data_IF_546689115127
#
_entry.id   IF_546689115127
#
_cell.length_a   1.000
_cell.length_b   1.000
_cell.length_c   1.000
_cell.angle_alpha   90.00
_cell.angle_beta   90.00
_cell.angle_gamma   90.00
#
_symmetry.space_group_name_H-M   'P 1'
#
loop_
_entity.id
_entity.type
_entity.pdbx_description
1 polymer ?
#
# COMPACT_ATOMS: atom_id res chain seq x y z
N UNK A 1 29.12 9.41 15.42
CA UNK A 1 27.42 9.10 14.74
C UNK A 1 27.90 7.50 14.42
N UNK A 2 28.88 7.07 14.29
CA UNK A 2 29.24 5.78 13.67
C UNK A 2 28.15 4.71 14.29
N UNK A 3 27.19 4.69 14.93
CA UNK A 3 26.23 3.55 16.01
C UNK A 3 24.80 3.98 15.76
N UNK A 4 24.43 4.69 15.22
CA UNK A 4 23.03 5.72 15.06
C UNK A 4 22.53 4.59 14.08
N UNK A 5 20.88 4.52 14.20
CA UNK A 5 19.88 3.61 13.69
C UNK A 5 19.55 4.63 12.68
N UNK A 6 19.25 3.87 11.38
CA UNK A 6 18.99 4.68 10.14
C UNK A 6 17.64 4.30 10.25
N UNK A 7 16.72 5.61 10.36
CA UNK A 7 15.36 5.61 9.82
C UNK A 7 15.42 6.29 8.64
N UNK A 8 14.70 5.61 7.65
CA UNK A 8 14.12 5.82 6.36
C UNK A 8 12.92 6.24 6.06
N UNK A 9 12.88 7.45 5.94
CA UNK A 9 11.28 8.09 5.57
C UNK A 9 10.97 8.15 4.57
N UNK A 10 9.76 7.73 4.07
CA UNK A 10 9.10 7.79 2.61
C UNK A 10 8.22 8.61 2.73
N UNK A 11 8.45 10.30 2.72
CA UNK A 11 7.20 10.99 2.50
C UNK A 11 7.61 12.61 1.90
N UNK A 12 7.04 13.29 1.63
CA UNK A 12 6.86 14.78 0.86
C UNK A 12 8.09 15.37 1.96
N UNK A 13 8.86 16.34 0.75
CA UNK A 13 9.98 17.53 1.89
C UNK A 13 9.34 18.46 2.15
N UNK A 14 7.76 18.51 2.13
CA UNK A 14 7.18 19.82 2.96
C UNK A 14 7.06 19.82 4.10
N UNK A 15 7.28 18.09 4.76
CA UNK A 15 7.36 18.20 6.03
C UNK A 15 8.68 17.15 6.95
N UNK A 16 9.52 18.16 7.37
CA UNK A 16 10.87 18.09 8.07
C UNK A 16 10.57 16.50 9.20
N UNK A 17 10.76 15.34 8.81
CA UNK A 17 10.69 14.12 10.24
C UNK A 17 12.11 14.28 10.75
N UNK A 18 12.76 15.19 10.44
CA UNK A 18 14.28 15.30 11.75
C UNK A 18 13.68 15.73 13.01
N UNK A 19 13.36 16.78 12.59
CA UNK A 19 12.77 17.40 13.61
C UNK A 19 12.26 16.91 15.17
N UNK A 20 11.00 16.00 14.81
CA UNK A 20 10.69 15.03 15.89
C UNK A 20 11.50 14.05 16.25
N UNK A 21 12.53 13.88 16.06
CA UNK A 21 13.63 12.90 16.10
C UNK A 21 14.91 13.51 17.31
N UNK A 22 15.08 14.99 17.16
CA UNK A 22 16.10 15.50 17.66
C UNK A 22 16.40 15.38 19.13
N UNK A 23 15.31 14.99 20.12
CA UNK A 23 15.56 14.75 21.42
C UNK A 23 16.46 13.44 21.71
N UNK A 24 17.54 13.60 22.48
CA UNK A 24 18.15 12.46 23.21
C UNK A 24 17.61 11.22 23.55
N UNK A 25 18.08 10.60 23.01
CA UNK A 25 17.01 9.04 23.54
C UNK A 25 18.44 8.62 23.56
N UNK A 26 17.87 6.82 24.42
CA UNK A 26 18.91 6.02 24.72
C UNK A 26 19.75 5.53 23.88
N UNK A 27 19.79 5.71 22.56
CA UNK A 27 20.25 5.27 21.13
C UNK A 27 19.82 6.86 20.01
N UNK A 28 20.98 6.62 19.21
CA UNK A 28 20.63 7.89 18.26
C UNK A 28 20.18 6.86 17.05
N UNK A 29 19.11 7.89 16.74
CA UNK A 29 18.70 7.55 15.36
C UNK A 29 18.79 9.19 14.18
N UNK A 30 19.54 8.09 13.08
CA UNK A 30 19.71 9.38 11.75
C UNK A 30 18.32 8.93 10.95
N UNK A 31 17.61 10.23 10.82
CA UNK A 31 16.91 10.14 9.92
C UNK A 31 16.95 10.45 8.57
N UNK A 32 16.95 9.52 7.56
CA UNK A 32 16.85 9.58 5.83
C UNK A 32 15.79 9.93 5.33
N UNK A 33 15.44 10.99 4.89
CA UNK A 33 14.37 11.47 4.49
C UNK A 33 14.39 11.60 2.61
N UNK A 34 13.11 10.82 2.23
CA UNK A 34 13.11 11.58 0.14
C UNK A 34 11.47 10.79 -0.24
N UNK A 35 11.29 11.58 -1.45
CA UNK A 35 10.23 10.82 -1.99
C UNK A 35 10.75 10.09 -2.87
N UNK A 36 9.26 9.03 -3.15
CA UNK A 36 9.42 7.62 -3.34
C UNK A 36 9.95 7.40 -4.69
N UNK A 37 10.03 8.50 -5.93
CA UNK A 37 10.92 8.61 -7.19
C UNK A 37 12.23 8.59 -6.54
N UNK A 38 12.74 9.25 -5.59
CA UNK A 38 14.12 9.51 -5.05
C UNK A 38 14.83 8.42 -4.89
N UNK A 39 14.05 7.47 -4.74
CA UNK A 39 14.96 5.90 -4.04
C UNK A 39 15.38 5.08 -5.08
N UNK A 40 16.09 4.63 -5.10
CA UNK A 40 16.80 2.91 -5.48
C UNK A 40 16.87 2.16 -4.85
N UNK A 41 16.48 1.02 -4.37
CA UNK A 41 16.54 -0.25 -3.49
C UNK A 41 16.73 -1.44 -4.41
N UNK A 42 18.09 -2.11 -3.68
CA UNK A 42 18.74 -3.46 -3.96
C UNK A 42 18.38 -4.29 -2.68
N UNK A 43 17.20 -5.06 -3.10
CA UNK A 43 17.46 -6.15 -1.42
C UNK A 43 18.04 -7.46 -2.03
N UNK A 44 18.27 -8.09 -0.91
CA UNK A 44 18.59 -9.50 -0.96
C UNK A 44 18.04 -9.75 0.10
N UNK A 45 17.98 -11.46 0.43
CA UNK A 45 17.49 -12.35 1.81
C UNK A 45 17.48 -11.52 3.14
N UNK A 46 19.01 -10.82 2.82
CA UNK A 46 19.52 -10.65 4.49
C UNK A 46 20.04 -9.10 4.37
N UNK A 47 19.61 -8.36 3.50
CA UNK A 47 19.99 -6.94 3.39
C UNK A 47 18.94 -6.32 2.32
N UNK A 48 18.96 -4.76 2.72
CA UNK A 48 18.39 -3.55 1.53
C UNK A 48 19.83 -2.71 1.94
N UNK A 49 19.79 -2.35 0.38
CA UNK A 49 20.48 -1.14 0.48
C UNK A 49 19.70 0.12 -0.49
N UNK A 50 19.33 1.17 0.46
CA UNK A 50 18.70 1.95 -0.79
C UNK A 50 19.78 3.37 -0.86
N UNK A 51 19.90 3.79 -2.11
CA UNK A 51 20.45 4.75 -2.62
C UNK A 51 19.41 5.56 -3.09
N UNK A 52 19.44 6.96 -2.30
CA UNK A 52 18.91 8.22 -2.01
C UNK A 52 19.37 9.57 -2.88
N UNK A 53 18.83 9.40 -3.68
CA UNK A 53 19.48 10.53 -5.08
C UNK A 53 18.00 11.69 -4.80
N UNK A 54 18.18 12.58 -3.94
CA UNK A 54 17.85 13.74 -3.95
C UNK A 54 18.15 14.83 -4.69
N UNK A 55 17.61 15.92 -5.56
CA UNK A 55 17.80 16.47 -6.50
C UNK A 55 18.60 17.98 -5.40
N UNK A 56 19.75 17.97 -6.45
CA UNK A 56 20.89 18.99 -5.89
C UNK A 56 21.84 18.91 -4.47
N UNK A 57 21.77 17.38 -4.08
CA UNK A 57 22.37 16.93 -2.94
C UNK A 57 23.67 15.37 -3.81
N UNK A 58 24.48 15.47 -2.97
CA UNK A 58 25.28 14.31 -3.31
C UNK A 58 24.53 12.63 -2.90
N UNK A 59 24.50 12.16 -3.65
CA UNK A 59 23.88 10.87 -3.48
C UNK A 59 24.48 10.31 -2.01
N UNK A 60 23.10 9.25 -1.42
CA UNK A 60 23.90 8.72 -0.30
C UNK A 60 23.31 7.26 0.00
N UNK A 61 24.10 6.71 0.05
CA UNK A 61 23.51 4.92 0.34
C UNK A 61 23.73 4.30 1.14
N UNK A 62 22.93 3.76 1.84
CA UNK A 62 23.11 3.56 3.42
C UNK A 62 21.84 2.27 3.54
N UNK A 63 21.50 1.44 4.49
CA UNK A 63 20.72 0.23 5.00
C UNK A 63 19.78 0.90 6.19
N UNK A 64 18.41 1.06 5.52
CA UNK A 64 17.94 1.26 6.85
C UNK A 64 17.65 0.15 7.92
N UNK A 65 17.47 0.78 9.21
CA UNK A 65 17.06 -0.06 10.30
C UNK A 65 16.10 0.03 10.92
N UNK A 66 14.99 0.57 10.40
CA UNK A 66 13.54 0.76 10.20
C UNK A 66 12.53 1.91 8.78
N UNK A 67 12.20 1.78 8.44
CA UNK A 67 11.09 2.03 7.17
C UNK A 67 9.60 2.56 7.82
N UNK A 68 9.38 3.98 7.41
CA UNK A 68 7.87 4.52 7.37
C UNK A 68 7.40 5.20 5.95
N UNK A 69 6.37 4.41 5.90
CA UNK A 69 5.84 5.23 4.60
C UNK A 69 4.88 5.89 5.06
N UNK A 70 4.88 7.38 4.83
CA UNK A 70 3.82 8.81 4.99
C UNK A 70 3.23 8.69 4.15
N UNK A 71 2.16 9.90 4.34
CA UNK A 71 1.28 10.28 2.75
C UNK A 71 1.61 10.34 1.50
N UNK A 72 3.26 10.94 1.29
CA UNK A 72 4.10 11.22 -0.01
C UNK A 72 3.91 9.85 -0.52
N UNK A 73 3.91 8.55 0.06
CA UNK A 73 4.74 7.24 -0.22
C UNK A 73 3.60 6.95 -1.87
N UNK A 74 2.14 7.40 -1.25
CA UNK A 74 0.55 6.69 -1.60
C UNK A 74 0.66 7.20 -3.41
N UNK A 75 1.76 8.03 -3.79
CA UNK A 75 1.87 8.82 -5.19
C UNK A 75 2.11 7.92 -6.19
N UNK A 76 3.33 7.14 -6.15
CA UNK A 76 3.95 6.19 -6.88
C UNK A 76 3.31 4.88 -7.32
N UNK A 77 3.41 4.82 -8.37
CA UNK A 77 3.29 3.11 -8.74
C UNK A 77 4.48 1.97 -8.25
N UNK A 78 5.46 3.03 -7.86
CA UNK A 78 6.69 1.79 -7.39
C UNK A 78 6.61 1.41 -6.11
N UNK A 79 5.28 2.11 -5.36
CA UNK A 79 5.47 1.49 -3.82
C UNK A 79 5.11 0.25 -3.55
N UNK A 80 4.36 -0.72 -4.51
CA UNK A 80 4.06 -2.17 -3.95
C UNK A 80 5.41 -2.92 -4.10
N UNK A 81 6.29 -2.35 -5.39
CA UNK A 81 7.76 -3.27 -5.96
C UNK A 81 8.54 -2.80 -4.60
N UNK A 82 8.57 -1.78 -4.01
CA UNK A 82 9.81 -1.10 -2.97
C UNK A 82 9.53 -1.73 -1.30
N UNK A 83 8.27 -1.99 -1.51
CA UNK A 83 7.37 -2.23 0.02
C UNK A 83 8.17 -3.71 -0.23
N UNK A 84 7.60 -4.73 -1.21
CA UNK A 84 7.94 -6.53 -1.01
C UNK A 84 9.71 -6.30 -1.36
N UNK A 85 10.29 -5.26 -1.26
CA UNK A 85 11.51 -5.80 -1.00
C UNK A 85 12.28 -5.61 0.15
N UNK A 86 11.92 -4.01 1.27
CA UNK A 86 11.56 -3.99 2.31
C UNK A 86 10.94 -5.69 3.16
N UNK A 87 9.80 -5.86 2.53
CA UNK A 87 9.27 -7.29 3.46
C UNK A 87 10.24 -8.56 3.11
N UNK A 88 11.01 -8.73 1.93
CA UNK A 88 11.64 -9.51 1.23
C UNK A 88 13.63 -9.94 2.14
N UNK A 89 13.36 -8.35 2.45
CA UNK A 89 14.80 -7.91 3.97
C UNK A 89 14.50 -8.07 5.09
N UNK A 90 12.85 -8.51 5.31
CA UNK A 90 12.92 -8.33 6.55
C UNK A 90 13.14 -7.14 7.50
N UNK A 91 12.76 -5.98 6.56
CA UNK A 91 13.28 -4.24 7.31
C UNK A 91 12.11 -4.14 8.00
N UNK A 92 12.48 -4.23 9.33
CA UNK A 92 11.12 -3.49 10.44
C UNK A 92 10.52 -2.28 9.55
N UNK A 93 9.33 -2.18 9.43
CA UNK A 93 8.42 -1.32 9.31
C UNK A 93 7.25 -1.15 10.50
N UNK A 94 6.64 0.14 9.92
CA UNK A 94 5.12 0.79 10.50
C UNK A 94 4.50 0.63 9.52
N UNK A 95 3.28 -0.26 9.18
CA UNK A 95 2.44 -1.59 10.22
C UNK A 95 3.72 -2.88 10.28
N UNK A 96 2.56 -3.73 10.74
CA UNK A 96 3.21 -4.66 10.50
C UNK A 96 3.53 -5.71 9.54
N UNK A 97 4.19 -6.54 9.30
CA UNK A 97 4.93 -7.30 7.96
C UNK A 97 3.10 -8.21 7.44
N UNK A 98 2.45 -8.97 8.15
CA UNK A 98 1.33 -9.32 7.71
C UNK A 98 0.23 -8.17 7.02
N UNK A 99 0.36 -7.18 7.86
CA UNK A 99 -0.69 -5.90 7.07
C UNK A 99 -0.62 -5.22 5.83
N UNK A 100 1.54 -5.08 5.69
CA UNK A 100 1.44 -4.64 4.54
C UNK A 100 1.59 -5.46 3.66
N UNK A 101 1.73 -6.81 3.77
CA UNK A 101 1.17 -7.72 2.34
C UNK A 101 -0.06 -7.47 2.10
N UNK A 102 -1.10 -7.60 3.31
CA UNK A 102 -2.47 -7.89 2.89
C UNK A 102 -2.81 -6.30 1.93
N UNK A 103 -2.25 -5.33 2.18
CA UNK A 103 -2.12 -4.06 1.40
C UNK A 103 -1.50 -3.98 0.40
N UNK A 104 -0.52 -4.85 -0.12
CA UNK A 104 0.03 -5.20 -1.47
C UNK A 104 -1.20 -5.31 -2.38
N UNK A 105 -2.74 -6.01 -1.93
CA UNK A 105 -3.63 -6.37 -2.85
C UNK A 105 -4.99 -6.13 -2.33
N UNK A 106 -4.86 -4.40 -2.55
CA UNK A 106 -6.17 -3.63 -1.55
C UNK A 106 -7.67 -4.24 -2.43
N UNK A 107 -7.58 -4.62 -3.46
CA UNK A 107 -8.74 -5.12 -4.46
C UNK A 107 -8.94 -6.67 -3.51
N UNK A 108 -8.11 -7.51 -3.68
CA UNK A 108 -8.67 -8.92 -2.56
C UNK A 108 -9.22 -7.97 -1.07
N UNK A 109 -8.06 -7.27 -0.68
CA UNK A 109 -8.38 -6.90 0.99
C UNK A 109 -9.68 -6.41 1.10
N UNK A 110 -10.48 -5.97 0.23
CA UNK A 110 -11.63 -5.05 0.71
C UNK A 110 -13.06 -6.29 0.12
N UNK A 111 -12.69 -7.43 -0.87
CA UNK A 111 -13.26 -8.66 -0.64
C UNK A 111 -13.53 -9.50 0.52
N UNK A 112 -12.16 -9.63 1.55
CA UNK A 112 -12.41 -10.81 2.28
C UNK A 112 -12.30 -9.59 3.70
N UNK A 113 -12.36 -8.48 3.61
CA UNK A 113 -13.14 -7.37 4.95
C UNK A 113 -14.33 -7.27 4.97
N UNK A 114 -15.49 -7.49 3.40
CA UNK A 114 -16.52 -8.15 3.32
C UNK A 114 -17.46 -8.94 3.93
N UNK A 115 -16.47 -10.07 3.90
CA UNK A 115 -16.89 -11.40 5.03
C UNK A 115 -16.54 -11.83 6.49
N UNK A 116 -15.95 -10.19 7.04
CA UNK A 116 -15.61 -10.05 8.59
C UNK A 116 -16.98 -10.15 9.30
N UNK A 117 -17.35 -10.92 10.21
CA UNK A 117 -18.79 -10.73 10.86
C UNK A 117 -17.66 -9.93 12.55
N UNK A 118 -18.26 -9.15 12.82
CA UNK A 118 -18.05 -8.46 14.47
C UNK A 118 -18.48 -8.86 15.38
N UNK A 119 -18.05 -8.98 16.73
CA UNK A 119 -18.37 -9.51 17.72
C UNK A 119 -19.96 -9.47 18.34
N UNK A 120 -20.41 -8.28 17.56
CA UNK A 120 -22.19 -8.09 17.75
C UNK A 120 -22.76 -9.17 16.78
N UNK A 121 -22.34 -10.11 15.70
CA UNK A 121 -22.73 -10.84 14.51
C UNK A 121 -23.25 -9.47 13.55
N UNK A 122 -22.84 -8.40 13.64
CA UNK A 122 -22.85 -7.16 12.23
C UNK A 122 -21.64 -7.57 11.09
N UNK A 123 -21.74 -7.20 9.98
CA UNK A 123 -20.78 -7.20 9.39
C UNK A 123 -20.38 -5.44 9.08
N UNK A 124 -19.31 -5.13 8.48
CA UNK A 124 -19.05 -3.94 8.14
C UNK A 124 -19.25 -3.53 6.90
N UNK A 125 -20.10 -2.57 6.71
CA UNK A 125 -21.26 -2.53 5.90
C UNK A 125 -20.30 -1.82 4.77
N UNK A 126 -19.74 -2.37 3.58
CA UNK A 126 -19.31 -2.16 2.85
C UNK A 126 -19.99 -2.43 1.04
N UNK A 127 -19.86 -1.07 0.68
CA UNK A 127 -20.47 -1.53 -0.96
C UNK A 127 -19.90 -2.68 -1.55
N UNK A 128 -21.38 -3.26 -2.55
CA UNK A 128 -20.67 -4.11 -3.23
C UNK A 128 -20.27 -3.80 -4.71
N UNK A 129 -19.13 -5.29 -4.56
CA UNK A 129 -18.12 -4.43 -5.67
C UNK A 129 -17.73 -5.41 -6.71
N UNK A 130 -17.63 -5.04 -8.05
CA UNK A 130 -17.40 -5.97 -8.79
C UNK A 130 -16.04 -5.45 -9.64
N UNK A 131 -15.38 -6.67 -9.63
CA UNK A 131 -14.02 -6.33 -10.23
C UNK A 131 -13.56 -7.42 -11.10
N UNK A 132 -13.11 -5.98 -12.09
CA UNK A 132 -12.29 -6.57 -13.30
C UNK A 132 -10.57 -6.83 -13.18
N UNK A 133 -10.16 -7.99 -13.24
CA UNK A 133 -8.75 -7.93 -13.22
C UNK A 133 -7.67 -7.50 -14.39
N UNK A 134 -8.51 -7.48 -15.37
CA UNK A 134 -8.25 -7.31 -16.62
C UNK A 134 -9.05 -6.81 -17.50
N UNK A 135 -9.47 -6.13 -17.36
CA UNK A 135 -10.51 -5.74 -17.92
C UNK A 135 -10.61 -5.23 -19.73
N UNK A 136 -11.51 -6.20 -20.09
CA UNK A 136 -11.92 -5.88 -21.37
C UNK A 136 -13.23 -5.29 -21.75
N UNK A 137 -14.24 -5.25 -20.89
CA UNK A 137 -15.54 -5.16 -21.48
C UNK A 137 -16.57 -5.03 -19.37
N UNK A 138 -17.36 -4.37 -19.83
CA UNK A 138 -18.33 -4.65 -18.84
C UNK A 138 -19.54 -5.81 -19.51
N UNK A 139 -19.24 -6.57 -18.10
CA UNK A 139 -21.21 -7.22 -18.43
C UNK A 139 -22.33 -6.29 -18.02
N UNK A 140 -23.49 -6.80 -19.40
CA UNK A 140 -24.54 -6.04 -19.26
C UNK A 140 -25.31 -6.38 -17.87
N UNK A 141 -25.20 -7.23 -17.35
CA UNK A 141 -25.81 -7.64 -15.54
C UNK A 141 -25.25 -6.50 -14.97
N UNK A 142 -24.70 -5.12 -15.30
CA UNK A 142 -24.01 -4.34 -14.53
C UNK A 142 -25.15 -2.95 -14.40
N UNK A 143 -25.50 -2.73 -16.10
CA UNK A 143 -26.09 -1.93 -16.86
C UNK A 143 -27.62 -1.58 -15.97
N UNK A 144 -27.48 -2.25 -15.22
CA UNK A 144 -28.97 -2.11 -14.26
C UNK A 144 -29.52 -1.06 -12.98
N UNK A 145 -28.33 -0.65 -12.27
CA UNK A 145 -28.06 -0.28 -11.57
C UNK A 145 -27.02 1.51 -11.57
N UNK A 146 -27.77 2.39 -12.32
CA UNK A 146 -27.05 3.56 -12.36
C UNK A 146 -27.80 4.53 -11.70
N UNK A 147 -26.95 5.54 -10.90
CA UNK A 147 -25.62 5.70 -11.02
C UNK A 147 -24.84 4.58 -10.42
N UNK A 148 -23.38 4.72 -11.05
CA UNK A 148 -22.41 4.05 -10.48
C UNK A 148 -21.12 4.35 -11.06
N UNK A 149 -19.90 4.02 -9.92
CA UNK A 149 -18.82 4.77 -10.21
C UNK A 149 -17.68 3.71 -10.33
N UNK A 150 -17.06 3.83 -11.64
CA UNK A 150 -15.84 3.27 -12.05
C UNK A 150 -14.59 3.61 -11.73
N UNK A 151 -13.37 2.65 -11.12
CA UNK A 151 -12.55 2.84 -10.59
C UNK A 151 -11.29 2.51 -11.43
N UNK A 152 -10.34 2.70 -12.05
CA UNK A 152 -9.43 2.33 -13.12
C UNK A 152 -8.56 2.44 -12.23
N UNK A 153 -7.58 1.44 -11.88
CA UNK A 153 -6.21 0.96 -11.36
C UNK A 153 -6.60 1.37 -9.66
N UNK A 154 -5.40 1.45 -9.24
CA UNK A 154 -5.21 1.82 -7.82
C UNK A 154 -4.79 3.40 -7.38
N UNK A 155 -5.96 4.29 -8.38
CA UNK A 155 -5.50 5.77 -8.51
C UNK A 155 -5.74 6.06 -7.11
N UNK A 156 -4.88 7.70 -7.28
CA UNK A 156 -4.55 8.04 -5.74
C UNK A 156 -5.67 9.18 -5.82
N UNK A 157 -6.17 9.46 -4.65
CA UNK A 157 -7.02 10.55 -4.30
C UNK A 157 -8.10 11.17 -4.92
N UNK A 158 -8.69 10.06 -5.57
CA UNK A 158 -10.16 10.06 -6.73
C UNK A 158 -9.61 10.01 -8.16
N UNK A 159 -8.61 10.14 -8.43
CA UNK A 159 -7.76 9.97 -9.73
C UNK A 159 -8.38 8.24 -10.09
N UNK A 160 -8.53 7.93 -11.64
CA UNK A 160 -9.33 6.97 -11.66
C UNK A 160 -10.66 6.57 -11.62
N UNK A 161 -11.19 7.57 -10.59
CA UNK A 161 -12.41 7.23 -10.35
C UNK A 161 -13.47 8.28 -11.20
N UNK A 162 -14.46 7.37 -12.00
CA UNK A 162 -15.53 8.04 -12.95
C UNK A 162 -17.06 7.84 -12.55
N UNK A 163 -17.76 8.85 -12.45
CA UNK A 163 -19.14 8.66 -11.95
C UNK A 163 -19.82 8.45 -13.63
N UNK A 164 -20.66 7.56 -13.44
CA UNK A 164 -21.21 7.09 -14.68
C UNK A 164 -22.97 7.31 -14.16
N UNK A 165 -23.46 7.62 -14.99
CA UNK A 165 -24.97 7.95 -14.79
C UNK A 165 -25.87 7.06 -16.02
N UNK A 166 -25.66 6.79 -16.68
CA UNK A 166 -26.75 5.62 -17.40
C UNK A 166 -25.44 5.11 -18.51
N UNK A 167 -26.05 4.01 -19.32
CA UNK A 167 -25.99 3.01 -20.11
C UNK A 167 -24.79 3.80 -21.79
N UNK A 168 -25.24 4.74 -21.96
CA UNK A 168 -24.62 5.57 -23.24
C UNK A 168 -23.10 6.07 -22.66
N UNK A 169 -22.91 6.30 -21.03
CA UNK A 169 -21.66 7.06 -20.66
C UNK A 169 -20.90 5.76 -20.22
N UNK A 170 -21.50 4.69 -19.75
CA UNK A 170 -20.80 3.88 -20.11
C UNK A 170 -19.83 2.89 -20.63
N UNK A 171 -20.47 2.80 -22.39
CA UNK A 171 -20.52 2.10 -23.19
C UNK A 171 -18.95 3.81 -23.81
N UNK A 172 -19.04 4.61 -23.71
CA UNK A 172 -17.85 5.73 -23.86
C UNK A 172 -16.87 5.35 -22.83
N UNK A 173 -17.23 4.99 -21.61
CA UNK A 173 -15.87 5.20 -20.67
C UNK A 173 -15.36 3.35 -20.97
N UNK A 174 -15.97 2.72 -21.09
CA UNK A 174 -15.44 1.21 -22.05
C UNK A 174 -14.90 1.21 -23.17
N UNK A 175 -15.21 2.26 -24.39
CA UNK A 175 -14.16 2.57 -25.52
C UNK A 175 -12.99 3.27 -25.23
N UNK A 176 -13.01 3.84 -23.98
CA UNK A 176 -11.87 5.01 -23.47
C UNK A 176 -10.93 3.47 -22.59
N UNK A 177 -11.37 3.03 -22.16
CA UNK A 177 -10.61 1.64 -21.02
C UNK A 177 -9.87 0.86 -22.42
N UNK A 178 -10.51 0.12 -23.40
CA UNK A 178 -10.28 -0.57 -24.24
C UNK A 178 -8.86 0.01 -24.94
N UNK A 179 -8.94 1.47 -24.81
CA UNK A 179 -7.37 2.10 -26.15
C UNK A 179 -6.50 2.13 -25.19
N UNK A 180 -6.90 2.63 -23.77
CA UNK A 180 -5.56 2.64 -22.82
C UNK A 180 -5.32 1.50 -21.51
N UNK A 181 -6.06 0.52 -22.40
CA UNK A 181 -5.96 -1.20 -21.44
C UNK A 181 -4.64 -1.66 -22.13
N UNK A 182 -3.41 -1.22 -21.91
CA UNK A 182 -2.21 -2.34 -22.01
C UNK A 182 -2.10 -3.25 -20.89
N UNK A 183 -2.69 -4.30 -20.86
CA UNK A 183 -2.54 -5.47 -20.40
C UNK A 183 -2.84 -6.07 -18.75
N UNK A 184 -3.13 -4.86 -17.75
CA UNK A 184 -2.49 -4.72 -16.54
C UNK A 184 -3.63 -3.31 -16.03
N UNK A 185 -4.74 -3.32 -16.50
CA UNK A 185 -5.63 -2.28 -16.27
C UNK A 185 -6.90 -3.13 -15.42
N UNK A 186 -6.58 -3.01 -14.18
CA UNK A 186 -8.05 -3.28 -13.20
C UNK A 186 -9.05 -2.37 -13.08
N UNK A 187 -10.08 -2.79 -12.95
CA UNK A 187 -11.22 -1.69 -12.83
C UNK A 187 -12.19 -2.47 -12.18
N UNK A 188 -13.01 -1.51 -10.80
CA UNK A 188 -13.84 -1.47 -9.96
C UNK A 188 -14.88 -0.63 -10.22
N UNK A 189 -15.94 -1.58 -10.15
CA UNK A 189 -17.30 -0.89 -10.18
C UNK A 189 -17.94 -1.16 -9.11
N UNK A 190 -18.90 0.23 -8.50
CA UNK A 190 -19.12 0.23 -7.59
C UNK A 190 -20.90 0.88 -7.67
N UNK A 191 -21.53 0.83 -6.89
CA UNK A 191 -23.32 1.72 -6.82
C UNK A 191 -22.46 3.50 -6.36
N UNK A 192 -23.31 3.97 -6.89
CA UNK A 192 -22.96 5.46 -6.20
C UNK A 192 -23.62 5.69 -5.08
N UNK A 193 -23.09 6.32 -3.93
CA UNK A 193 -23.84 7.06 -2.87
C UNK A 193 -24.01 8.37 -2.83
N UNK A 194 -24.70 8.86 -3.06
CA UNK A 194 -25.58 10.29 -2.97
C UNK A 194 -25.18 10.42 -1.21
N UNK A 195 -23.78 10.85 -1.21
CA UNK A 195 -23.56 11.52 0.34
C UNK A 195 -23.73 12.83 0.70
N UNK A 196 -24.05 12.61 1.91
CA UNK A 196 -24.43 13.70 2.79
C UNK A 196 -22.80 14.85 2.95
N UNK A 197 -21.88 13.42 3.64
CA UNK A 197 -20.33 13.70 3.96
C UNK A 197 -19.82 12.53 4.00
N UNK A 198 -18.35 12.69 4.44
CA UNK A 198 -17.24 11.52 4.06
C UNK A 198 -16.86 11.40 5.82
N UNK A 199 -16.70 10.60 6.69
CA UNK A 199 -15.86 10.59 7.49
C UNK A 199 -14.58 9.86 7.21
N UNK A 200 -13.46 10.74 8.25
CA UNK A 200 -12.33 9.77 7.66
C UNK A 200 -11.75 9.56 9.56
N UNK A 201 -11.65 8.12 9.78
CA UNK A 201 -11.64 7.63 11.14
C UNK A 201 -10.56 6.92 11.48
N UNK A 202 -9.36 7.96 11.99
CA UNK A 202 -7.99 7.47 11.67
C UNK A 202 -7.78 6.92 13.16
N UNK A 203 -7.04 5.73 13.37
CA UNK A 203 -5.93 5.50 14.78
C UNK A 203 -4.50 5.60 14.30
N UNK A 204 -4.19 6.38 15.44
CA UNK A 204 -2.28 6.62 15.28
C UNK A 204 -2.49 5.60 17.17
N UNK A 205 -1.68 4.98 17.05
CA UNK A 205 -1.24 4.43 18.19
C UNK A 205 -2.51 3.76 19.09
N UNK A 206 -2.77 3.73 20.58
CA UNK A 206 -3.82 3.82 21.04
C UNK A 206 -4.78 5.43 20.65
N UNK A 207 -5.09 6.47 20.28
CA UNK A 207 -5.68 7.25 19.80
C UNK A 207 -6.72 6.91 18.85
N UNK A 208 -7.57 7.48 18.80
CA UNK A 208 -8.57 7.29 17.75
C UNK A 208 -8.94 9.11 17.55
N UNK A 209 -8.78 9.00 16.31
CA UNK A 209 -9.47 10.37 15.82
C UNK A 209 -10.99 10.60 14.98
N UNK A 210 -12.06 10.97 14.88
CA UNK A 210 -12.90 11.06 13.55
C UNK A 210 -13.11 12.43 12.88
N UNK A 211 -12.89 12.73 11.98
CA UNK A 211 -12.69 13.86 10.86
C UNK A 211 -14.16 13.64 9.70
N UNK A 212 -14.83 14.56 10.23
CA UNK A 212 -16.15 14.76 8.83
C UNK A 212 -15.33 15.63 7.87
N UNK A 213 -15.70 15.44 6.99
CA UNK A 213 -15.41 16.16 5.57
C UNK A 213 -16.45 16.39 5.13
N UNK A 214 -17.15 17.90 4.38
CA UNK A 214 -17.77 18.16 3.54
C UNK A 214 -17.27 18.93 2.45
N UNK A 215 -17.90 18.55 1.48
CA UNK A 215 -17.39 19.33 0.10
C UNK A 215 -17.92 20.82 0.17
N UNK A 216 -17.55 21.62 -0.15
CA UNK A 216 -18.28 23.16 -0.72
C UNK A 216 -18.44 23.29 -2.02
N UNK A 217 -17.65 23.05 -2.72
CA UNK A 217 -18.08 22.42 -4.10
C UNK A 217 -19.46 21.21 -4.38
N UNK A 218 -20.45 21.40 -4.95
CA UNK A 218 -21.20 20.62 -4.80
C UNK A 218 -20.87 19.03 -6.21
N UNK A 219 -19.13 18.73 -5.96
CA UNK A 219 -18.59 17.50 -6.55
C UNK A 219 -18.70 16.59 -5.73
N UNK A 220 -18.80 15.30 -6.43
CA UNK A 220 -19.39 14.36 -5.57
C UNK A 220 -18.28 13.58 -5.03
N UNK A 221 -17.07 13.44 -5.66
CA UNK A 221 -16.25 13.58 -4.51
C UNK A 221 -15.75 14.25 -3.86
N UNK A 222 -15.65 14.05 -2.17
CA UNK A 222 -15.80 15.14 -1.18
C UNK A 222 -13.67 15.80 -1.28
N UNK A 223 -12.99 14.58 -1.57
CA UNK A 223 -11.80 14.75 -1.47
C UNK A 223 -11.28 15.88 -2.90
N UNK A 224 -12.06 15.81 -3.02
CA UNK A 224 -11.25 16.70 -4.60
C UNK A 224 -11.91 18.35 -4.57
N UNK A 225 -11.02 19.28 -4.06
CA UNK A 225 -11.67 20.84 -4.17
C UNK A 225 -11.66 21.05 -2.42
N UNK A 226 -12.18 22.49 -2.30
CA UNK A 226 -12.44 22.69 -1.57
C UNK A 226 -13.35 22.02 -0.39
N UNK A 227 -13.15 21.23 1.13
CA UNK A 227 -14.00 20.60 1.57
C UNK A 227 -13.88 21.52 2.76
N UNK A 228 -14.63 21.35 3.81
CA UNK A 228 -14.41 21.69 5.59
C UNK A 228 -14.28 20.42 6.18
N UNK A 229 -13.26 20.76 6.96
CA UNK A 229 -12.94 19.28 7.83
C UNK A 229 -13.33 19.45 9.23
N UNK A 230 -13.68 19.07 10.32
CA UNK A 230 -14.39 19.25 11.85
C UNK A 230 -13.92 17.91 12.23
N UNK A 231 -12.89 18.37 12.98
CA UNK A 231 -13.03 16.81 14.19
C UNK A 231 -14.15 16.79 15.18
N UNK A 232 -14.94 15.46 15.26
CA UNK A 232 -15.95 14.75 16.27
C UNK A 232 -15.59 13.46 17.14
N UNK A 233 -16.50 13.40 17.71
CA UNK A 233 -16.25 12.34 18.68
C UNK A 233 -16.61 11.14 17.74
N UNK A 234 -15.15 10.11 18.15
CA UNK A 234 -15.24 9.03 17.54
C UNK A 234 -16.37 8.19 18.32
N UNK A 235 -17.07 7.51 17.67
CA UNK A 235 -17.94 6.56 17.22
C UNK A 235 -17.72 4.84 17.54
N UNK A 236 -17.79 4.17 18.85
CA UNK A 236 -17.36 3.58 19.79
C UNK A 236 -17.74 2.20 18.30
N UNK A 237 -18.69 2.31 16.99
CA UNK A 237 -18.58 1.41 16.53
C UNK A 237 -17.68 1.13 15.04
N UNK A 238 -17.34 2.94 14.60
CA UNK A 238 -16.14 2.71 14.04
C UNK A 238 -14.75 2.37 14.49
N UNK A 239 -14.89 2.64 15.84
CA UNK A 239 -13.71 1.84 16.55
C UNK A 239 -14.18 -0.13 16.24
N UNK A 240 -14.59 -0.62 16.36
CA UNK A 240 -15.36 -2.15 16.23
C UNK A 240 -14.73 -1.87 14.61
N UNK A 241 -14.95 -1.46 13.44
CA UNK A 241 -14.53 -1.93 12.26
C UNK A 241 -13.35 -2.03 12.50
N UNK A 242 -12.45 -1.17 12.53
CA UNK A 242 -10.81 -0.92 12.44
C UNK A 242 -10.55 -1.68 13.27
N UNK A 243 -10.81 -2.06 14.42
CA UNK A 243 -10.03 -3.50 15.67
C UNK A 243 -10.42 -4.09 14.69
N UNK A 244 -11.73 -4.71 14.22
CA UNK A 244 -11.47 -6.15 12.94
C UNK A 244 -10.99 -6.74 11.69
N UNK A 245 -10.75 -5.20 11.69
CA UNK A 245 -9.81 -5.01 9.91
C UNK A 245 -8.50 -5.44 10.61
N UNK A 246 -7.99 -4.93 11.94
CA UNK A 246 -6.28 -5.04 12.49
C UNK A 246 -6.74 -6.29 12.79
N UNK A 247 -7.11 -7.08 12.94
CA UNK A 247 -7.08 -8.64 13.84
C UNK A 247 -7.07 -9.37 12.43
N UNK A 248 -7.80 -9.04 11.63
CA UNK A 248 -7.99 -9.76 10.17
C UNK A 248 -6.37 -9.75 9.83
N UNK A 249 -5.76 -8.87 9.44
CA UNK A 249 -4.82 -8.30 8.57
C UNK A 249 -3.47 -8.07 9.30
N UNK A 250 -3.52 -8.08 10.89
CA UNK A 250 -2.62 -7.83 12.02
C UNK A 250 -2.40 -6.67 12.36
N UNK A 251 -1.20 -6.53 13.29
CA UNK A 251 -1.38 -5.29 14.02
C UNK A 251 -1.19 -4.02 13.30
N UNK A 252 -2.11 -3.33 13.22
CA UNK A 252 -1.28 -1.80 12.48
C UNK A 252 -1.78 -0.31 13.81
N UNK A 253 -0.09 0.40 13.68
CA UNK A 253 -0.87 1.49 14.95
C UNK A 253 -0.93 2.21 13.97
N UNK A 254 -0.82 2.38 12.79
CA UNK A 254 -0.79 4.27 12.31
C UNK A 254 -2.15 3.06 11.00
N UNK A 255 -3.08 3.90 11.16
CA UNK A 255 -4.17 3.29 9.94
C UNK A 255 -5.06 3.85 9.88
N UNK A 256 -6.33 3.85 8.70
CA UNK A 256 -7.65 4.58 8.66
C UNK A 256 -8.80 3.69 7.93
N UNK A 257 -9.95 4.37 8.34
CA UNK A 257 -11.17 3.76 7.23
C UNK A 257 -12.07 5.26 6.88
N UNK A 258 -12.10 5.34 5.81
CA UNK A 258 -12.92 6.50 5.10
C UNK A 258 -14.33 5.70 4.92
N UNK A 259 -15.35 6.57 5.56
CA UNK A 259 -17.04 6.15 5.51
C UNK A 259 -17.58 7.19 4.62
N UNK A 260 -18.56 6.85 3.52
CA UNK A 260 -19.84 7.41 3.04
C UNK A 260 -20.92 7.39 3.91
N UNK A 261 -21.52 8.45 4.06
CA UNK A 261 -22.42 8.64 4.77
C UNK A 261 -23.71 9.35 3.75
N UNK A 262 -24.54 8.63 3.60
CA UNK A 262 -25.66 8.78 2.80
C UNK A 262 -26.37 9.82 3.06
N UNK A 263 -27.43 10.57 2.36
CA UNK A 263 -28.65 11.96 2.65
C UNK A 263 -29.52 10.83 3.72
N UNK A 264 -29.40 9.82 3.18
CA UNK A 264 -30.61 9.08 4.31
C UNK A 264 -30.27 8.05 5.46
N UNK A 265 -28.28 8.63 6.16
CA UNK A 265 -28.04 8.37 6.63
C UNK A 265 -27.30 6.81 7.22
N UNK A 266 -27.40 6.48 5.22
CA UNK A 266 -26.60 5.25 5.87
C UNK A 266 -25.21 5.23 5.85
N UNK A 267 -24.11 4.32 6.08
CA UNK A 267 -22.47 4.24 6.73
C UNK A 267 -22.25 3.57 5.32
N UNK A 268 -21.12 3.61 4.71
CA UNK A 268 -20.53 2.63 3.28
C UNK A 268 -19.19 3.02 3.87
N UNK A 269 -18.49 1.96 4.68
CA UNK A 269 -16.77 1.94 4.39
C UNK A 269 -16.23 1.39 3.00
N UNK A 270 -16.04 2.58 2.53
CA UNK A 270 -15.42 2.25 1.02
C UNK A 270 -13.97 2.46 0.68
N UNK A 271 -13.33 2.98 2.05
CA UNK A 271 -11.43 2.83 2.05
C UNK A 271 -10.80 2.35 3.05
N UNK A 272 -9.74 1.35 3.27
CA UNK A 272 -9.30 1.46 4.55
C UNK A 272 -7.43 1.85 4.00
N UNK A 273 -7.16 2.62 5.24
CA UNK A 273 -5.24 2.94 4.95
C UNK A 273 -4.63 2.10 5.74
N UNK A 274 -3.30 1.67 5.23
CA UNK A 274 -1.95 1.70 6.04
C UNK A 274 -0.89 2.89 6.01
N UNK A 275 -1.30 3.61 4.80
CA UNK A 275 -0.97 5.06 5.12
C UNK A 275 -1.62 6.24 5.42
N UNK A 276 -2.03 6.90 6.43
CA UNK A 276 -3.13 8.17 6.33
C UNK A 276 -2.11 9.40 6.20
N UNK A 277 -2.84 10.46 5.71
CA UNK A 277 -2.67 11.92 5.81
C UNK A 277 -2.82 12.46 7.15
N UNK A 278 -2.20 13.59 7.45
CA UNK A 278 -2.41 13.88 9.02
C UNK A 278 -3.17 15.30 8.36
N UNK A 279 -4.68 15.90 9.21
CA UNK A 279 -5.33 16.60 8.84
C UNK A 279 -5.33 17.78 10.16
N UNK A 280 -6.11 18.52 10.03
CA UNK A 280 -6.37 19.81 10.26
C UNK A 280 -5.17 20.51 12.06
N UNK A 281 -6.22 20.71 12.87
CA UNK A 281 -4.94 21.27 14.13
C UNK A 281 -4.22 20.25 14.53
N UNK A 282 -4.99 19.00 14.83
CA UNK A 282 -4.06 18.02 15.31
C UNK A 282 -2.63 17.54 14.48
N UNK A 283 -2.36 17.94 13.08
CA UNK A 283 -1.81 17.00 12.51
C UNK A 283 -0.62 16.92 12.86
N UNK A 284 0.03 18.27 13.51
CA UNK A 284 1.28 18.47 14.14
C UNK A 284 1.80 17.42 15.66
N UNK A 285 0.62 17.32 16.11
CA UNK A 285 0.51 16.28 17.63
C UNK A 285 0.50 14.70 17.23
N UNK A 286 0.05 14.45 15.90
CA UNK A 286 -0.49 13.07 15.07
C UNK A 286 0.59 12.91 14.85
N UNK A 287 2.21 13.25 14.27
CA UNK A 287 2.97 13.21 13.86
C UNK A 287 4.11 13.09 14.59
N UNK A 288 4.26 13.56 16.09
CA UNK A 288 4.81 13.52 17.17
C UNK A 288 4.41 11.80 17.86
N UNK A 289 3.22 11.71 17.61
CA UNK A 289 2.68 10.26 18.26
C UNK A 289 3.19 9.14 17.26
N UNK A 290 3.16 9.57 15.76
CA UNK A 290 3.80 8.39 15.22
C UNK A 290 5.05 8.65 15.13
N UNK A 291 6.05 9.41 15.89
CA UNK A 291 7.48 9.30 15.83
C UNK A 291 8.12 8.75 16.96
N UNK A 292 6.57 8.75 17.73
CA UNK A 292 7.16 7.92 19.39
C UNK A 292 7.56 6.08 18.92
N UNK A 293 5.85 6.19 17.87
CA UNK A 293 6.31 4.62 17.57
C UNK A 293 7.20 3.92 16.54
N UNK A 294 7.61 5.13 15.78
CA UNK A 294 9.03 4.91 15.11
C UNK A 294 10.19 4.84 15.97
N UNK A 295 10.40 5.40 16.83
CA UNK A 295 10.93 5.24 17.90
C UNK A 295 11.14 4.04 18.64
N UNK A 296 10.60 3.32 19.35
CA UNK A 296 9.89 2.73 19.62
C UNK A 296 10.12 1.43 18.61
N UNK A 297 9.75 1.19 17.27
CA UNK A 297 10.35 0.20 15.90
C UNK A 297 11.97 0.09 15.80
N UNK A 298 12.48 1.47 16.26
CA UNK A 298 13.89 1.36 15.97
C UNK A 298 15.14 1.13 16.98
N UNK A 299 14.14 1.05 18.20
CA UNK A 299 14.53 0.38 19.32
C UNK A 299 15.70 -0.91 19.50
N UNK A 300 16.64 -0.88 20.00
CA UNK A 300 17.35 -2.03 20.11
C UNK A 300 16.26 -3.10 20.65
N UNK A 301 15.52 -4.42 20.34
CA UNK A 301 15.65 -5.46 20.80
C UNK A 301 16.72 -5.63 21.68
N UNK A 302 16.08 -5.84 23.38
CA UNK A 302 16.76 -6.66 24.30
C UNK A 302 16.52 -8.05 23.81
N UNK A 303 17.52 -8.95 23.00
CA UNK A 303 17.58 -10.49 23.38
C UNK A 303 17.59 -11.34 24.43
N UNK A 304 16.81 -10.78 24.99
CA UNK A 304 17.00 -11.99 26.96
C UNK A 304 17.62 -13.26 26.10
N UNK A 305 18.79 -13.73 26.71
CA UNK A 305 19.43 -14.44 25.95
C UNK A 305 18.80 -15.82 26.59
N UNK A 306 18.24 -16.88 26.02
CA UNK A 306 17.68 -17.79 26.42
C UNK A 306 18.74 -18.59 27.17
N UNK A 307 18.53 -18.46 28.78
CA UNK A 307 19.79 -19.06 29.44
C UNK A 307 19.64 -20.70 28.87
N UNK A 308 20.89 -21.42 28.93
CA UNK A 308 21.37 -22.15 28.20
C UNK A 308 21.16 -23.36 29.59
N UNK A 309 20.21 -23.75 29.67
CA UNK A 309 19.99 -25.10 30.63
C UNK A 309 21.59 -25.61 30.79
N UNK A 310 21.85 -25.97 32.29
CA UNK A 310 23.01 -26.87 32.49
C UNK A 310 22.44 -28.52 31.86
N UNK A 311 23.29 -29.48 31.21
CA UNK A 311 23.37 -30.58 30.80
C UNK A 311 23.13 -31.38 31.99
N UNK A 312 21.60 -31.99 32.75
CA UNK A 312 21.39 -33.01 33.59
C UNK A 312 21.62 -34.27 32.88
N UNK A 313 22.99 -34.37 34.11
CA UNK A 313 23.18 -35.97 33.90
C UNK A 313 22.14 -36.73 35.33
N UNK A 314 21.46 -38.07 34.03
CA UNK A 314 20.68 -38.70 34.79
C UNK A 314 21.56 -39.64 35.84
N UNK A 315 20.70 -40.40 36.66
CA UNK A 315 21.45 -41.68 37.24
C UNK A 315 20.02 -42.64 37.35
N UNK A 316 20.08 -43.43 36.44
CA UNK A 316 19.23 -44.46 36.54
C UNK A 316 19.09 -45.85 37.52
N UNK A 317 18.69 -45.84 38.63
CA UNK A 317 18.67 -46.74 39.29
C UNK A 317 17.30 -47.93 39.41
N UNK A 318 16.96 -48.90 38.60
CA UNK A 318 16.61 -50.07 38.96
C UNK A 318 15.29 -50.20 39.73
N UNK A 319 14.02 -50.65 38.53
CA UNK A 319 12.65 -51.51 39.40
C UNK A 319 12.57 -52.33 38.82
N UNK A 320 12.33 -53.58 39.37
CA UNK A 320 11.84 -54.71 38.60
C UNK A 320 10.27 -54.67 38.60
N UNK A 321 10.18 -55.67 37.44
CA UNK A 321 8.53 -56.45 37.48
C UNK A 321 7.92 -57.38 36.46
N UNK A 322 8.14 -58.96 37.11
CA UNK A 322 7.65 -59.78 36.01
C UNK A 322 6.47 -59.92 35.56
N UNK A 323 5.94 -60.42 34.88
CA UNK A 323 6.28 -61.50 33.82
C UNK A 323 4.82 -62.07 33.46
N UNK A 324 5.28 -62.35 32.02
CA UNK A 324 4.49 -63.74 31.41
C UNK A 324 3.58 -63.35 29.81
N UNK A 325 3.71 -63.66 28.78
CA UNK A 325 4.62 -64.78 28.63
C UNK A 325 3.94 -64.65 26.58
N UNK A 326 5.36 -65.40 26.29
CA UNK A 326 5.34 -66.21 24.94
C UNK A 326 4.91 -65.65 23.08
N UNK A 327 5.55 -65.65 22.47
CA UNK A 327 5.72 -66.50 21.12
C UNK A 327 6.11 -65.43 20.44
N UNK A 328 7.50 -65.13 19.91
CA UNK A 328 8.05 -65.49 18.43
C UNK A 328 9.01 -64.45 17.45
N UNK A 329 9.35 -64.35 16.39
CA UNK A 329 10.73 -63.63 16.75
C UNK A 329 10.73 -62.75 15.23
N UNK A 330 12.25 -62.08 15.20
CA UNK A 330 12.59 -60.61 14.83
C UNK A 330 13.00 -61.44 13.19
N UNK A 331 13.29 -60.29 11.90
CA UNK A 331 13.77 -59.33 12.31
C UNK A 331 13.88 -57.88 11.53
N UNK A 332 14.16 -57.06 12.04
CA UNK A 332 15.64 -55.88 11.17
C UNK A 332 14.83 -54.86 9.64
N UNK A 333 14.95 -53.60 10.47
CA UNK A 333 15.19 -52.71 9.76
C UNK A 333 15.65 -52.48 8.34
N UNK A 334 15.00 -51.41 7.22
CA UNK A 334 15.99 -50.57 6.05
C UNK A 334 15.25 -49.27 6.39
N UNK A 335 16.27 -48.53 6.22
CA UNK A 335 16.73 -46.64 5.87
C UNK A 335 16.24 -46.97 4.27
N UNK A 336 15.30 -45.90 4.06
CA UNK A 336 14.95 -45.24 2.16
C UNK A 336 16.59 -44.65 1.50
N UNK A 337 16.77 -45.21 0.64
CA UNK A 337 17.47 -43.90 0.02
C UNK A 337 16.91 -43.73 -1.47
N UNK A 338 17.21 -42.72 -2.49
CA UNK A 338 16.26 -42.31 -3.43
C UNK A 338 17.12 -42.78 -4.25
N UNK A 339 16.37 -43.12 -5.78
CA UNK A 339 17.02 -43.88 -6.72
C UNK A 339 17.05 -42.42 -7.62
N UNK A 340 18.67 -42.62 -9.03
CA UNK A 340 18.53 -41.96 -9.36
C UNK A 340 18.43 -41.89 -11.20
N UNK A 341 18.47 -40.73 -11.50
CA UNK A 341 18.18 -40.68 -13.13
C UNK A 341 19.34 -41.22 -13.64
N UNK A 342 18.45 -42.06 -15.29
CA UNK A 342 19.59 -42.61 -16.58
C UNK A 342 19.91 -41.38 -17.30
N UNK A 343 20.70 -41.65 -18.09
CA UNK A 343 21.64 -40.52 -18.99
C UNK A 343 22.00 -42.07 -20.38
N UNK A 344 21.37 -41.37 -21.64
CA UNK A 344 22.39 -42.80 -22.73
C UNK A 344 21.89 -41.67 -24.27
N UNK A 345 22.80 -41.02 -25.00
CA UNK A 345 23.68 -41.48 -26.09
C UNK A 345 22.61 -41.48 -27.23
N UNK A 346 22.72 -40.65 -28.37
CA UNK A 346 24.06 -40.36 -29.36
C UNK A 346 23.49 -41.30 -30.95
N UNK A 347 23.63 -40.38 -31.70
CA UNK A 347 24.34 -40.17 -32.92
C UNK A 347 23.46 -39.15 -34.23
N UNK A 348 24.17 -38.80 -35.02
CA UNK A 348 23.87 -37.65 -36.12
C UNK A 348 24.27 -38.71 -37.88
N UNK A 349 24.47 -38.10 -38.42
CA UNK A 349 23.94 -36.62 -39.34
C UNK A 349 22.97 -37.71 -40.49
N UNK A 350 22.89 -36.31 -41.74
CA UNK A 350 23.85 -35.12 -42.67
C UNK A 350 23.84 -34.12 -43.32
N UNK A 351 23.90 -33.18 -43.75
CA UNK A 351 24.39 -32.15 -44.16
C UNK A 351 23.61 -32.06 -45.65
N UNK A 352 22.94 -31.23 -46.16
CA UNK A 352 22.28 -30.78 -47.39
C UNK A 352 22.22 -28.81 -47.98
N UNK A 353 22.79 -28.48 -48.38
CA UNK A 353 23.07 -27.02 -49.24
C UNK A 353 21.65 -27.07 -50.05
N UNK A 354 21.04 -25.61 -49.89
CA UNK A 354 20.59 -24.93 -50.80
C UNK A 354 19.88 -23.79 -50.60
N UNK A 355 20.41 -22.87 -51.38
CA UNK A 355 20.44 -21.16 -51.16
C UNK A 355 18.49 -20.98 -51.97
N UNK A 356 18.38 -20.05 -51.09
CA UNK A 356 17.76 -18.88 -51.93
C UNK A 356 17.51 -17.68 -51.41
N UNK A 357 17.54 -16.82 -52.27
CA UNK A 357 17.89 -15.35 -52.61
C UNK A 357 16.39 -14.45 -52.39
N UNK A 358 16.36 -13.86 -51.20
CA UNK A 358 15.58 -12.35 -50.34
C UNK A 358 16.00 -10.99 -51.52
N UNK A 359 15.09 -11.32 -52.49
CA UNK A 359 14.51 -9.89 -53.24
C UNK A 359 13.84 -8.92 -52.35
N UNK A 360 15.02 -7.72 -52.83
CA UNK A 360 14.60 -6.31 -52.18
C UNK A 360 13.56 -5.40 -52.98
N UNK A 361 12.38 -5.02 -52.42
CA UNK A 361 11.59 -4.25 -53.06
C UNK A 361 10.42 -3.91 -51.90
N UNK A 362 9.98 -2.48 -51.35
CA UNK A 362 10.40 -1.51 -51.32
C UNK A 362 10.15 -0.16 -50.40
N UNK A 363 10.79 0.84 -50.76
CA UNK A 363 10.98 2.21 -49.93
C UNK A 363 9.78 2.78 -50.24
N UNK A 364 8.62 3.30 -49.29
CA UNK A 364 8.36 4.23 -49.50
C UNK A 364 8.35 5.08 -48.44
N UNK A 365 8.89 6.27 -48.76
CA UNK A 365 9.54 7.75 -48.29
C UNK A 365 7.99 8.35 -47.60
N UNK A 366 8.33 8.38 -46.18
CA UNK A 366 7.09 9.39 -45.43
C UNK A 366 8.17 10.21 -44.75
N UNK A 367 7.95 11.84 -45.44
CA UNK A 367 8.47 12.45 -44.65
C UNK A 367 7.80 12.86 -43.35
N UNK A 368 8.81 13.55 -42.73
CA UNK A 368 8.47 13.43 -41.39
C UNK A 368 8.10 15.04 -40.95
N UNK A 369 6.79 15.41 -40.18
CA UNK A 369 6.09 16.40 -40.05
C UNK A 369 6.91 17.50 -39.39
N UNK A 370 6.77 18.90 -39.95
CA UNK A 370 7.82 19.67 -39.43
C UNK A 370 7.75 19.85 -38.38
N UNK A 371 9.04 20.20 -37.63
CA UNK A 371 9.37 20.66 -35.92
C UNK A 371 8.48 22.31 -35.55
N UNK A 372 7.95 22.13 -34.78
CA UNK A 372 7.30 23.19 -34.23
C UNK A 372 8.76 24.09 -33.16
N UNK A 373 8.93 25.55 -33.42
CA UNK A 373 9.93 25.48 -32.58
C UNK A 373 9.65 25.82 -31.12
N UNK A 374 10.51 25.04 -30.59
CA UNK A 374 10.86 25.27 -28.44
C UNK A 374 10.99 26.63 -27.94
N UNK A 375 9.39 27.33 -28.23
CA UNK A 375 9.61 28.91 -27.16
C UNK A 375 9.02 28.36 -25.65
N UNK A 376 10.29 28.82 -24.86
CA UNK A 376 10.31 28.49 -23.31
C UNK A 376 8.91 29.18 -22.53
N UNK A 377 8.42 28.74 -22.13
CA UNK A 377 7.86 29.18 -20.82
C UNK A 377 7.32 27.34 -20.13
N UNK A 378 8.21 26.88 -19.14
CA UNK A 378 8.07 26.23 -18.29
C UNK A 378 7.37 26.61 -16.78
N UNK A 379 6.17 26.93 -17.41
CA UNK A 379 5.53 27.21 -15.95
C UNK A 379 5.25 26.34 -15.01
N UNK A 380 6.22 25.92 -14.45
CA UNK A 380 5.37 24.75 -13.32
C UNK A 380 4.32 25.21 -12.74
N UNK A 381 2.97 24.36 -13.28
CA UNK A 381 1.50 24.84 -12.62
C UNK A 381 2.21 23.84 -10.95
N UNK A 382 2.57 24.52 -10.35
CA UNK A 382 2.60 23.66 -8.82
C UNK A 382 1.51 24.10 -8.09
N UNK A 383 0.76 22.96 -8.17
CA UNK A 383 -0.40 22.95 -6.86
C UNK A 383 0.36 22.65 -5.54
N UNK A 384 0.64 23.77 -5.40
CA UNK A 384 0.77 24.24 -3.89
C UNK A 384 -0.58 24.79 -3.43
N UNK A 385 -0.67 23.97 -2.34
CA UNK A 385 -1.99 23.76 -1.72
C UNK A 385 -1.91 25.51 -0.39
N UNK A 386 -1.51 26.71 -1.33
CA UNK A 386 -2.09 27.75 -0.80
C UNK A 386 -3.56 28.22 -1.16
N UNK A 387 -4.56 27.14 0.19
CA UNK A 387 -5.68 27.78 0.59
C UNK A 387 -5.77 28.82 0.91
N UNK A 388 -4.92 29.33 1.42
CA UNK A 388 -4.49 30.99 2.43
C UNK A 388 -4.66 31.91 1.41
N UNK A 389 -3.72 31.92 0.37
CA UNK A 389 -3.64 32.94 -0.60
C UNK A 389 -4.60 33.08 -1.73
N UNK A 390 -5.40 32.03 -2.20
CA UNK A 390 -6.77 31.85 -2.37
C UNK A 390 -7.42 32.83 -1.62
N UNK A 391 -8.24 32.63 -0.83
CA UNK A 391 -8.94 33.03 0.65
C UNK A 391 -8.27 34.31 0.41
N UNK A 392 -7.45 34.73 0.56
CA UNK A 392 -6.83 36.51 0.87
C UNK A 392 -6.79 37.21 -0.31
N UNK A 393 -7.09 36.42 -1.74
CA UNK A 393 -7.14 37.19 -3.10
C UNK A 393 -8.58 37.25 -2.90
N UNK A 394 -9.74 36.24 -2.80
CA UNK A 394 -11.42 36.01 -2.64
C UNK A 394 -11.66 37.23 -1.83
N UNK A 395 -10.91 37.39 -0.93
CA UNK A 395 -11.62 38.58 -0.04
C UNK A 395 -11.13 39.74 0.11
N UNK A 396 -9.89 40.37 -0.76
CA UNK A 396 -9.47 41.76 -1.22
C UNK A 396 -10.11 41.89 -2.27
N UNK A 397 -11.01 41.46 -3.21
CA UNK A 397 -11.47 41.51 -4.27
C UNK A 397 -13.56 42.53 -3.63
N UNK A 398 -13.65 41.82 -2.72
CA UNK A 398 -14.79 42.41 -1.76
C UNK A 398 -15.03 43.28 -0.72
N UNK A 399 -14.13 43.93 -0.51
CA UNK A 399 -13.58 45.24 0.17
C UNK A 399 -12.78 46.32 -0.23
N UNK A 400 -12.61 46.38 -1.42
CA UNK A 400 -11.52 47.34 -2.25
C UNK A 400 -12.32 48.08 -3.08
N UNK A 401 -13.07 49.52 -2.78
CA UNK A 401 -12.83 50.27 -3.13
C UNK A 401 -12.44 51.31 -2.35
#
# INVERSE_FOLDING_TARGET
MKDAKVLLVIDSHHVDWSKYFRNHTEYAIRVEQGDIDELDVMCTEKNCTVELNTPGKDVRTFTPSAVFLGAGATRCAQLKTITRAFIAAHIPFLNSHTSAVAFLDRNNLKKQLKKITLSDGASIPMLPIVHYPHFHKFHQSQSSTYPMVVSVNEGFQGIGKIKVNNHEELCDVEGMLQIMSKGDTEVEVQPFVDAKYDLHIQKIGHEYKTFIRRGICKHWKSNVGSSVLEQISTCERHKKYLKAITDHVGPMHICSIDILVSKEGREFVHDVNDVIAYFGESAEDDRRAASLLLRALVAPRITSPIAAEPPATSPTTSAVTNGHGNHGPAPAVPTRRLPPHPSSSSAAPPRGHMSDKVESRHKDHYDPPPQIPRTGSRESVSYVDDTMGQLKRTFAGFFGE
#
